data_IF_233114166426
#
_entry.id   IF_233114166426
#
_cell.length_a   1.000
_cell.length_b   1.000
_cell.length_c   1.000
_cell.angle_alpha   90.00
_cell.angle_beta   90.00
_cell.angle_gamma   90.00
#
_symmetry.space_group_name_H-M   'P 1'
#
loop_
_entity.id
_entity.type
_entity.pdbx_description
1 polymer ?
#
# COMPACT_ATOMS: atom_id res chain seq x y z
N UNK A 1 61.14 34.45 -65.16
CA UNK A 1 59.64 34.18 -65.52
C UNK A 1 59.54 35.02 -63.83
N UNK A 2 59.22 36.98 -63.98
CA UNK A 2 58.49 37.36 -63.41
C UNK A 2 57.10 37.26 -64.05
N UNK A 3 56.19 37.78 -63.00
CA UNK A 3 56.09 38.65 -61.93
C UNK A 3 54.71 38.56 -60.88
N UNK A 4 54.94 38.71 -59.37
CA UNK A 4 54.31 39.95 -59.52
C UNK A 4 53.24 39.62 -57.70
N UNK A 5 53.24 40.60 -57.35
CA UNK A 5 52.24 41.97 -56.90
C UNK A 5 52.46 42.06 -55.46
N UNK A 6 52.86 43.68 -55.20
CA UNK A 6 52.35 45.27 -53.95
C UNK A 6 52.25 44.68 -52.65
N UNK A 7 52.84 46.19 -52.39
CA UNK A 7 53.23 45.87 -50.94
C UNK A 7 51.77 47.04 -50.73
N UNK A 8 51.02 46.82 -49.49
CA UNK A 8 50.43 47.97 -48.59
C UNK A 8 50.63 48.35 -46.69
N UNK A 9 51.53 49.57 -47.01
CA UNK A 9 51.43 50.29 -46.26
C UNK A 9 50.24 50.86 -45.36
N UNK A 10 49.56 50.07 -44.26
CA UNK A 10 48.74 50.49 -43.75
C UNK A 10 48.28 50.16 -41.94
N UNK A 11 49.25 49.52 -41.87
CA UNK A 11 49.55 49.02 -40.07
C UNK A 11 50.27 49.48 -39.28
N UNK A 12 51.06 51.13 -38.88
CA UNK A 12 51.61 51.25 -38.67
C UNK A 12 51.02 52.89 -37.64
N UNK A 13 49.59 52.69 -37.73
CA UNK A 13 49.22 54.00 -36.73
C UNK A 13 48.85 54.34 -35.76
N UNK A 14 48.45 52.92 -34.80
CA UNK A 14 47.23 52.97 -33.96
C UNK A 14 48.39 52.70 -32.87
N UNK A 15 49.70 52.18 -32.22
CA UNK A 15 50.25 52.15 -31.29
C UNK A 15 50.75 53.26 -30.53
N UNK A 16 51.22 54.01 -31.08
CA UNK A 16 52.08 55.45 -30.08
C UNK A 16 51.34 56.70 -30.37
N UNK A 17 50.85 57.30 -29.47
CA UNK A 17 50.24 58.42 -29.11
C UNK A 17 49.41 58.73 -27.73
N UNK A 18 49.73 59.46 -26.75
CA UNK A 18 49.03 60.12 -25.46
C UNK A 18 48.39 59.22 -24.63
N UNK A 19 48.80 58.55 -23.41
CA UNK A 19 49.08 60.00 -22.55
C UNK A 19 48.53 61.13 -22.65
N UNK A 20 47.62 60.85 -22.28
CA UNK A 20 47.20 62.66 -21.08
C UNK A 20 45.34 62.69 -20.74
N UNK A 21 44.69 62.51 -20.00
CA UNK A 21 43.89 63.43 -19.51
C UNK A 21 42.97 62.96 -17.85
N UNK A 22 42.75 63.68 -17.19
CA UNK A 22 42.42 63.55 -15.90
C UNK A 22 41.17 64.15 -15.75
N UNK A 23 40.57 63.45 -14.10
CA UNK A 23 40.00 64.22 -13.27
C UNK A 23 38.61 63.90 -12.79
N UNK A 24 38.32 62.96 -11.65
CA UNK A 24 36.69 62.63 -10.79
C UNK A 24 35.66 63.35 -11.53
N UNK A 25 34.39 62.21 -10.43
CA UNK A 25 33.53 63.01 -9.73
C UNK A 25 32.98 61.35 -9.43
N UNK A 26 32.90 61.45 -7.61
CA UNK A 26 32.40 60.20 -7.13
C UNK A 26 30.90 59.80 -7.01
N UNK A 27 30.47 58.45 -6.84
CA UNK A 27 29.08 58.21 -6.19
C UNK A 27 29.19 57.16 -5.45
N UNK A 28 28.30 57.47 -4.00
CA UNK A 28 28.89 56.53 -3.29
C UNK A 28 27.91 55.37 -3.57
N UNK A 29 27.91 53.78 -4.08
CA UNK A 29 27.37 53.07 -3.94
C UNK A 29 27.34 52.16 -2.98
N UNK A 30 25.83 52.78 -2.33
CA UNK A 30 25.03 51.73 -1.04
C UNK A 30 24.87 50.44 -1.21
N UNK A 31 25.63 49.69 -0.34
CA UNK A 31 25.65 48.62 -0.36
C UNK A 31 23.82 48.15 0.22
N UNK A 32 23.07 47.75 -0.80
CA UNK A 32 21.78 47.23 -0.53
C UNK A 32 22.02 46.31 -0.32
N UNK A 33 21.66 45.44 0.71
CA UNK A 33 21.83 43.91 1.25
C UNK A 33 20.06 43.53 0.37
N UNK A 34 20.57 42.86 -0.32
CA UNK A 34 19.67 42.12 -1.17
C UNK A 34 18.58 41.29 0.11
N UNK A 35 17.68 41.29 -0.03
CA UNK A 35 16.90 40.51 1.19
C UNK A 35 16.81 38.96 0.82
N UNK A 36 17.69 37.47 1.26
CA UNK A 36 17.49 36.81 1.42
C UNK A 36 16.00 36.08 1.58
N UNK A 37 14.94 36.26 0.82
CA UNK A 37 14.12 35.52 1.17
C UNK A 37 13.15 35.51 -0.61
N UNK A 38 13.82 34.65 -1.22
CA UNK A 38 13.38 33.61 -2.42
C UNK A 38 12.38 32.47 -1.95
N UNK A 39 11.19 32.94 -1.34
CA UNK A 39 10.39 31.72 -0.93
C UNK A 39 9.76 31.63 -2.11
N UNK A 40 9.77 29.62 -2.48
CA UNK A 40 9.65 29.45 -3.80
C UNK A 40 8.22 29.14 -3.45
N UNK A 41 7.31 29.61 -4.89
CA UNK A 41 5.57 28.88 -4.35
C UNK A 41 5.41 27.81 -4.43
N UNK A 42 7.01 27.02 -4.48
CA UNK A 42 6.02 25.60 -4.99
C UNK A 42 5.98 24.48 -3.75
N UNK A 43 6.52 24.67 -2.75
CA UNK A 43 6.88 24.17 -1.63
C UNK A 43 5.53 23.72 -1.03
N UNK A 44 4.37 24.19 -1.48
CA UNK A 44 2.53 23.92 -1.13
C UNK A 44 2.15 22.91 -1.25
N UNK A 45 2.53 23.05 -3.00
CA UNK A 45 2.01 21.71 -3.40
C UNK A 45 2.17 19.93 -2.89
N UNK A 46 4.20 20.18 -2.63
CA UNK A 46 4.11 18.48 -1.52
C UNK A 46 3.82 18.21 -0.69
N UNK A 47 3.14 18.82 0.04
CA UNK A 47 2.74 19.13 1.63
C UNK A 47 1.29 18.75 1.15
N UNK A 48 -0.15 19.49 0.11
CA UNK A 48 -1.10 18.52 -0.16
C UNK A 48 -0.87 17.21 -0.35
N UNK A 49 0.00 16.63 -1.48
CA UNK A 49 0.21 15.99 -1.71
C UNK A 49 0.45 14.44 -1.03
N UNK A 50 1.43 14.86 0.08
CA UNK A 50 1.71 14.10 0.42
C UNK A 50 0.77 13.63 1.95
N UNK A 51 -0.13 14.59 2.00
CA UNK A 51 -1.36 14.37 3.02
C UNK A 51 -2.58 13.28 2.42
N UNK A 52 -2.67 13.76 0.81
CA UNK A 52 -3.68 13.02 -0.04
C UNK A 52 -3.56 11.41 0.14
N UNK A 53 -2.09 10.97 0.15
CA UNK A 53 -1.26 9.46 0.63
C UNK A 53 -1.74 8.95 1.44
N UNK A 54 -1.07 9.73 2.18
CA UNK A 54 -1.69 9.54 3.85
C UNK A 54 -2.97 9.14 4.21
N UNK A 55 -3.78 9.85 3.30
CA UNK A 55 -5.45 9.94 3.47
C UNK A 55 -6.05 8.50 2.85
N UNK A 56 -5.02 8.04 2.27
CA UNK A 56 -5.29 7.05 0.70
C UNK A 56 -4.85 5.89 1.57
N UNK A 57 -3.53 5.81 1.92
CA UNK A 57 -2.82 4.55 2.69
C UNK A 57 -4.20 4.28 4.30
N UNK A 58 -4.60 5.12 4.84
CA UNK A 58 -6.03 5.31 5.94
C UNK A 58 -6.85 4.67 5.29
N UNK A 59 -7.14 4.89 4.01
CA UNK A 59 -8.64 4.52 2.98
C UNK A 59 -8.15 3.03 3.07
N UNK A 60 -7.28 2.84 2.19
CA UNK A 60 -7.05 1.27 1.95
C UNK A 60 -6.75 0.33 3.32
N UNK A 61 -6.64 0.91 4.14
CA UNK A 61 -6.28 -0.10 6.21
C UNK A 61 -8.01 -0.52 6.07
N UNK A 62 -8.64 0.99 6.15
CA UNK A 62 -10.06 0.37 6.12
C UNK A 62 -10.92 -0.09 4.78
N UNK A 63 -10.56 -0.17 3.82
CA UNK A 63 -11.35 -0.95 3.07
C UNK A 63 -10.64 -2.86 3.19
N UNK A 64 -9.31 -2.82 3.36
CA UNK A 64 -8.61 -4.10 3.41
C UNK A 64 -9.52 -5.18 5.32
N UNK A 65 -9.64 -3.64 6.14
CA UNK A 65 -10.71 -3.82 7.03
C UNK A 65 -11.76 -4.75 6.84
N UNK A 66 -12.72 -4.04 5.79
CA UNK A 66 -13.91 -4.37 5.10
C UNK A 66 -14.26 -5.47 4.85
N UNK A 67 -12.96 -5.94 3.84
CA UNK A 67 -13.14 -7.10 3.51
C UNK A 67 -12.47 -8.04 3.60
N UNK A 68 -11.51 -8.17 5.63
CA UNK A 68 -11.80 -8.97 6.46
C UNK A 68 -12.55 -9.51 7.06
N UNK A 69 -13.65 -8.38 7.39
CA UNK A 69 -14.98 -8.40 7.56
C UNK A 69 -15.88 -9.83 7.28
N UNK A 70 -15.69 -9.63 5.53
CA UNK A 70 -16.21 -10.65 4.80
C UNK A 70 -15.58 -11.82 4.60
N UNK A 71 -14.29 -11.94 4.59
CA UNK A 71 -13.59 -13.19 4.90
C UNK A 71 -14.17 -14.09 6.32
N UNK A 72 -14.02 -13.08 7.08
CA UNK A 72 -14.57 -13.79 8.51
C UNK A 72 -15.74 -14.46 8.85
N UNK A 73 -16.79 -13.59 8.03
CA UNK A 73 -18.03 -13.94 7.88
C UNK A 73 -18.22 -15.03 7.15
N UNK A 74 -18.10 -15.22 5.59
CA UNK A 74 -17.40 -16.55 5.40
C UNK A 74 -17.26 -17.67 5.55
N UNK A 75 -15.96 -17.43 6.32
CA UNK A 75 -15.70 -18.29 7.54
C UNK A 75 -16.61 -18.96 8.53
N UNK A 76 -17.06 -18.46 9.20
CA UNK A 76 -18.53 -18.70 10.31
C UNK A 76 -19.24 -19.28 9.50
N UNK A 77 -19.65 -18.64 8.11
CA UNK A 77 -20.86 -19.35 7.15
C UNK A 77 -20.67 -20.49 7.11
N UNK A 78 -19.49 -21.11 6.95
CA UNK A 78 -18.74 -22.56 6.54
C UNK A 78 -18.48 -23.55 7.95
N UNK A 79 -18.34 -22.68 9.28
CA UNK A 79 -17.89 -23.26 10.34
C UNK A 79 -18.82 -24.63 10.82
N UNK A 80 -20.30 -24.76 10.32
CA UNK A 80 -20.56 -26.39 10.43
C UNK A 80 -19.95 -27.60 9.77
N UNK A 81 -19.23 -27.29 8.61
CA UNK A 81 -18.25 -28.30 8.08
C UNK A 81 -16.89 -27.70 7.30
N UNK A 82 -16.02 -28.43 8.66
CA UNK A 82 -14.66 -28.11 8.72
C UNK A 82 -13.94 -28.09 7.23
N UNK A 83 -14.38 -29.33 6.39
CA UNK A 83 -13.84 -28.95 4.99
C UNK A 83 -14.09 -28.17 4.26
N UNK A 84 -15.36 -27.70 4.44
CA UNK A 84 -15.63 -26.25 3.89
C UNK A 84 -14.87 -25.09 4.15
N UNK A 85 -14.85 -25.11 5.25
CA UNK A 85 -14.19 -23.88 6.34
C UNK A 85 -12.38 -23.85 5.85
N UNK A 86 -11.87 -25.08 5.62
CA UNK A 86 -10.63 -25.62 5.71
C UNK A 86 -10.44 -25.11 3.62
N UNK A 87 -11.45 -25.77 3.22
CA UNK A 87 -11.07 -25.64 1.76
C UNK A 87 -11.35 -23.62 1.16
N UNK A 88 -12.10 -23.40 1.99
CA UNK A 88 -11.92 -21.56 1.85
C UNK A 88 -11.10 -21.10 1.91
N UNK A 89 -10.16 -21.20 2.83
CA UNK A 89 -8.48 -20.74 3.85
C UNK A 89 -7.94 -21.18 2.65
N UNK A 90 -8.17 -22.85 2.24
CA UNK A 90 -6.98 -23.34 0.93
C UNK A 90 -7.39 -22.22 -0.64
N UNK A 91 -8.51 -21.49 -0.89
CA UNK A 91 -8.93 -21.30 -2.07
C UNK A 91 -8.34 -19.71 -2.03
N UNK A 92 -8.40 -19.06 -0.03
CA UNK A 92 -8.41 -17.88 -0.47
C UNK A 92 -6.50 -17.44 -0.57
N UNK A 93 -5.98 -18.68 0.19
CA UNK A 93 -4.74 -18.84 -0.31
C UNK A 93 -4.02 -19.22 -1.63
N UNK A 94 -4.69 -20.08 -2.64
CA UNK A 94 -4.37 -20.13 -3.56
C UNK A 94 -4.64 -19.50 -4.55
N UNK A 95 -5.75 -19.09 -5.11
CA UNK A 95 -6.57 -18.68 -6.13
C UNK A 95 -6.51 -16.78 -6.36
N UNK A 96 -6.46 -16.64 -4.84
CA UNK A 96 -6.18 -14.81 -4.87
C UNK A 96 -4.75 -14.26 -5.21
N UNK A 97 -3.66 -15.21 -4.99
CA UNK A 97 -2.63 -14.44 -5.88
C UNK A 97 -1.41 -15.42 -6.61
N UNK A 98 -1.89 -15.27 -7.69
CA UNK A 98 -0.85 -16.13 -9.01
C UNK A 98 -0.04 -15.79 -9.20
N UNK A 99 0.28 -14.30 -8.55
CA UNK A 99 1.56 -13.72 -8.72
C UNK A 99 2.31 -13.46 -7.21
N UNK A 100 3.06 -14.50 -6.61
CA UNK A 100 3.41 -14.12 -5.07
C UNK A 100 1.99 -14.39 -3.80
N UNK A 101 2.48 -15.43 -3.01
CA UNK A 101 1.85 -15.96 -1.58
C UNK A 101 2.37 -14.71 -0.95
N UNK A 102 3.12 -13.93 -1.25
CA UNK A 102 3.75 -12.48 -0.38
C UNK A 102 3.12 -11.30 -0.59
N UNK A 103 1.57 -11.41 -1.74
CA UNK A 103 1.04 -10.25 -1.93
C UNK A 103 0.39 -9.95 -0.60
N UNK A 104 1.08 -8.36 0.03
CA UNK A 104 0.56 -7.99 1.03
C UNK A 104 -0.90 -8.01 1.29
N UNK A 105 -1.54 -8.32 0.63
CA UNK A 105 -2.84 -8.20 0.95
C UNK A 105 -3.40 -9.33 1.33
N UNK A 106 -3.36 -10.77 0.57
CA UNK A 106 -3.96 -12.06 0.64
C UNK A 106 -3.21 -13.01 1.88
N UNK A 107 -1.75 -12.28 2.03
CA UNK A 107 -1.27 -12.73 3.18
C UNK A 107 -2.07 -12.19 4.34
N UNK A 108 -2.40 -10.69 4.49
CA UNK A 108 -3.60 -10.34 6.04
C UNK A 108 -4.47 -10.67 6.03
N UNK A 109 -5.27 -10.99 4.71
CA UNK A 109 -6.65 -11.99 4.95
C UNK A 109 -6.06 -13.22 5.25
N UNK A 110 -5.44 -13.60 5.10
CA UNK A 110 -4.83 -15.41 5.51
C UNK A 110 -4.92 -14.90 7.08
N UNK A 111 -3.88 -14.10 7.48
CA UNK A 111 -3.98 -13.70 8.54
C UNK A 111 -5.14 -13.79 9.37
N UNK A 112 -6.58 -12.92 8.98
CA UNK A 112 -7.59 -13.10 9.55
C UNK A 112 -8.44 -14.37 9.31
N UNK A 113 -8.41 -14.98 8.32
CA UNK A 113 -9.26 -15.93 8.50
C UNK A 113 -8.49 -17.34 9.58
N UNK A 114 -7.03 -17.35 9.31
CA UNK A 114 -6.08 -18.10 10.44
C UNK A 114 -6.89 -17.58 11.53
N UNK A 115 -6.60 -16.67 12.49
CA UNK A 115 -7.46 -16.17 13.82
C UNK A 115 -8.70 -16.15 13.97
N UNK A 116 -9.35 -16.28 12.75
CA UNK A 116 -10.99 -16.90 12.75
C UNK A 116 -11.04 -18.12 13.29
N UNK A 117 -10.51 -19.25 12.58
CA UNK A 117 -10.89 -20.45 12.32
C UNK A 117 -10.46 -20.80 13.19
N UNK A 118 -9.35 -20.36 14.15
CA UNK A 118 -8.21 -20.95 15.32
C UNK A 118 -8.90 -20.80 16.55
N UNK A 119 -9.50 -19.35 16.44
CA UNK A 119 -9.97 -18.29 17.89
C UNK A 119 -11.74 -18.92 18.50
N UNK A 120 -12.14 -18.84 16.90
CA UNK A 120 -13.93 -19.11 16.87
C UNK A 120 -14.30 -20.63 16.75
N UNK A 121 -13.48 -21.09 15.47
CA UNK A 121 -13.99 -22.37 14.74
C UNK A 121 -13.63 -23.38 15.29
N UNK A 122 -12.32 -23.37 15.58
CA UNK A 122 -11.22 -24.55 16.36
C UNK A 122 -11.73 -24.63 17.47
N UNK A 123 -11.98 -23.37 18.29
CA UNK A 123 -12.22 -23.21 20.10
C UNK A 123 -13.38 -24.14 19.92
N UNK A 124 -14.56 -24.22 19.38
CA UNK A 124 -15.71 -24.96 19.60
C UNK A 124 -16.00 -26.30 18.84
N UNK A 125 -14.88 -27.11 18.53
CA UNK A 125 -14.63 -28.55 17.77
C UNK A 125 -14.97 -29.91 18.65
N UNK A 126 -15.17 -29.67 20.21
CA UNK A 126 -14.67 -30.69 21.26
C UNK A 126 -16.26 -31.46 20.82
N UNK A 127 -17.21 -31.23 19.96
CA UNK A 127 -18.65 -31.62 20.00
C UNK A 127 -19.53 -32.09 18.58
N UNK A 128 -18.63 -32.34 17.23
CA UNK A 128 -19.12 -32.64 16.24
C UNK A 128 -19.25 -34.27 15.69
N UNK A 129 -20.75 -34.16 15.47
CA UNK A 129 -21.57 -35.21 15.14
C UNK A 129 -21.51 -34.58 13.60
N UNK A 130 -21.23 -35.23 12.75
CA UNK A 130 -21.57 -34.77 11.19
C UNK A 130 -23.53 -34.98 10.65
N UNK A 131 -23.81 -33.58 11.33
CA UNK A 131 -25.44 -33.60 10.59
C UNK A 131 -25.70 -32.19 10.62
N UNK A 132 -25.12 -31.67 9.20
CA UNK A 132 -25.44 -30.59 8.39
C UNK A 132 -25.19 -31.00 7.03
N UNK A 133 -26.47 -30.65 6.61
CA UNK A 133 -26.51 -29.98 5.07
C UNK A 133 -25.84 -29.02 4.45
N UNK A 134 -24.87 -28.84 4.86
CA UNK A 134 -23.75 -27.54 4.49
C UNK A 134 -23.55 -26.84 2.74
N UNK A 135 -23.86 -27.66 2.11
CA UNK A 135 -23.63 -27.82 0.19
C UNK A 135 -24.52 -26.50 -0.17
N UNK A 136 -25.94 -25.80 0.59
CA UNK A 136 -26.05 -24.65 0.05
C UNK A 136 -25.09 -23.67 0.56
N UNK A 137 -24.38 -23.45 1.71
CA UNK A 137 -23.76 -22.13 1.87
C UNK A 137 -22.01 -22.55 1.30
N UNK A 138 -21.64 -23.60 0.86
CA UNK A 138 -20.45 -23.95 0.06
C UNK A 138 -20.99 -23.40 -0.96
N UNK A 139 -22.16 -23.74 -1.64
CA UNK A 139 -22.47 -23.01 -3.07
C UNK A 139 -22.86 -21.62 -3.30
N UNK A 140 -23.37 -20.84 -1.99
CA UNK A 140 -22.95 -19.63 -1.83
C UNK A 140 -22.09 -18.89 -2.13
N UNK A 141 -20.92 -19.62 -1.35
CA UNK A 141 -19.70 -19.18 -0.97
C UNK A 141 -18.76 -19.05 -2.61
N UNK A 142 -18.61 -20.46 -3.06
CA UNK A 142 -18.17 -21.04 -4.43
C UNK A 142 -18.77 -19.89 -5.52
N UNK A 143 -20.47 -19.50 -5.78
CA UNK A 143 -20.74 -18.56 -6.08
C UNK A 143 -20.05 -17.06 -6.16
N UNK A 144 -19.51 -16.84 -4.82
CA UNK A 144 -19.33 -15.25 -4.14
C UNK A 144 -17.83 -15.24 -4.34
N UNK A 145 -16.97 -16.25 -4.80
CA UNK A 145 -15.41 -16.66 -4.98
C UNK A 145 -14.74 -15.49 -6.19
N UNK A 146 -15.68 -14.93 -7.00
CA UNK A 146 -14.90 -14.41 -8.34
C UNK A 146 -15.20 -12.55 -7.72
N UNK A 147 -16.21 -12.57 -6.75
CA UNK A 147 -16.45 -11.17 -6.29
C UNK A 147 -15.07 -10.83 -4.93
N UNK A 148 -14.36 -11.81 -4.48
CA UNK A 148 -13.69 -12.31 -3.22
C UNK A 148 -12.63 -11.76 -4.31
N UNK A 149 -12.56 -12.74 -5.13
CA UNK A 149 -11.12 -12.53 -5.85
C UNK A 149 -10.91 -10.93 -6.82
N UNK A 150 -11.89 -10.51 -7.22
CA UNK A 150 -11.96 -9.33 -8.03
C UNK A 150 -11.42 -8.30 -6.66
N UNK A 151 -12.15 -8.46 -5.68
CA UNK A 151 -12.38 -7.26 -4.52
C UNK A 151 -10.91 -7.29 -3.98
N UNK A 152 -10.56 -8.56 -4.32
CA UNK A 152 -8.66 -8.81 -3.84
C UNK A 152 -7.56 -8.19 -4.47
N UNK A 153 -8.01 -8.28 -5.84
CA UNK A 153 -6.99 -7.80 -7.22
C UNK A 153 -6.93 -6.54 -6.99
N UNK A 154 -8.52 -5.99 -7.01
CA UNK A 154 -8.70 -4.64 -6.65
C UNK A 154 -7.54 -3.84 -5.85
N UNK A 155 -7.85 -4.39 -4.21
CA UNK A 155 -7.22 -3.90 -3.46
C UNK A 155 -5.68 -4.19 -3.61
N UNK A 156 -5.31 -5.11 -3.97
CA UNK A 156 -3.68 -5.47 -4.04
C UNK A 156 -3.13 -4.49 -4.95
N UNK A 157 -3.80 -4.00 -6.47
CA UNK A 157 -3.77 -2.88 -7.08
C UNK A 157 -3.43 -1.76 -6.46
N UNK A 158 -4.74 -1.44 -5.76
CA UNK A 158 -4.81 -0.38 -4.80
C UNK A 158 -3.31 0.18 -3.78
N UNK A 159 -2.70 -0.70 -3.26
CA UNK A 159 -1.98 -1.41 -2.01
C UNK A 159 -0.60 -0.85 -2.96
N UNK A 160 -0.28 -1.32 -4.20
CA UNK A 160 0.45 -1.23 -4.95
C UNK A 160 1.07 0.21 -5.69
N UNK A 161 0.35 0.44 -5.60
CA UNK A 161 0.41 2.47 -6.31
C UNK A 161 0.50 2.92 -5.01
N UNK A 162 0.03 3.04 -3.69
CA UNK A 162 0.30 3.49 -2.50
C UNK A 162 1.95 2.93 -2.54
N UNK A 163 2.33 1.96 -2.03
CA UNK A 163 3.27 1.07 -1.81
C UNK A 163 4.64 1.92 -2.31
N UNK A 164 4.44 2.17 -4.34
CA UNK A 164 4.97 3.17 -4.84
C UNK A 164 5.17 4.59 -4.37
N UNK A 165 4.32 5.10 -3.81
CA UNK A 165 4.02 6.25 -3.16
C UNK A 165 3.41 7.27 -4.58
N UNK A 166 2.66 6.14 -5.05
CA UNK A 166 1.71 7.04 -6.03
C UNK A 166 0.51 7.41 -5.46
N UNK A 167 -0.49 8.07 -6.30
CA UNK A 167 -1.85 8.27 -6.15
C UNK A 167 -2.63 7.18 -6.60
N UNK A 168 -3.79 6.85 -5.58
CA UNK A 168 -4.79 5.67 -6.62
C UNK A 168 -5.76 6.92 -6.98
N UNK A 169 -6.11 6.11 -8.54
CA UNK A 169 -7.16 6.68 -8.95
C UNK A 169 -8.40 6.60 -8.60
N UNK A 170 -9.33 7.04 -8.64
CA UNK A 170 -10.90 6.99 -8.42
C UNK A 170 -11.62 5.93 -8.68
N UNK A 171 -11.41 5.97 -9.94
CA UNK A 171 -11.92 4.39 -11.05
C UNK A 171 -11.29 3.03 -10.00
N UNK A 172 -10.34 2.99 -9.73
CA UNK A 172 -9.71 1.98 -9.05
C UNK A 172 -10.72 1.80 -7.46
N UNK A 173 -10.84 2.72 -6.58
CA UNK A 173 -11.58 2.76 -5.46
C UNK A 173 -13.19 2.31 -5.67
N UNK A 174 -13.73 2.72 -6.75
CA UNK A 174 -15.23 2.74 -7.50
C UNK A 174 -15.39 1.59 -7.79
N UNK A 175 -14.27 0.65 -8.56
CA UNK A 175 -14.21 -0.42 -8.67
C UNK A 175 -14.20 -1.70 -7.21
N UNK A 176 -13.26 -1.05 -6.40
CA UNK A 176 -13.12 -1.91 -5.37
C UNK A 176 -14.73 -1.73 -5.01
N UNK A 177 -15.13 -0.81 -4.35
CA UNK A 177 -16.55 -0.73 -4.01
C UNK A 177 -17.77 -1.28 -4.49
N UNK A 178 -17.83 -1.40 -5.60
CA UNK A 178 -18.72 -1.78 -6.71
C UNK A 178 -18.71 -3.33 -6.11
N UNK A 179 -17.64 -3.65 -6.31
CA UNK A 179 -17.09 -5.62 -5.80
C UNK A 179 -17.37 -6.10 -4.94
N UNK A 180 -17.33 -5.01 -3.94
CA UNK A 180 -17.36 -5.07 -2.21
C UNK A 180 -19.10 -5.16 -2.08
N UNK A 181 -20.16 -4.14 -3.25
CA UNK A 181 -21.63 -4.25 -2.50
C UNK A 181 -21.85 -5.86 -3.36
N UNK A 182 -21.78 -6.16 -4.01
CA UNK A 182 -21.78 -7.61 -4.74
C UNK A 182 -21.48 -8.74 -4.13
N UNK A 183 -20.57 -8.37 -3.60
CA UNK A 183 -20.60 -9.42 -2.60
C UNK A 183 -20.80 -9.36 -1.36
N UNK A 184 -21.39 -8.00 -0.74
CA UNK A 184 -22.30 -7.98 0.15
C UNK A 184 -23.78 -8.40 -0.26
N UNK A 185 -24.64 -8.02 -1.47
CA UNK A 185 -25.56 -8.98 -1.53
C UNK A 185 -25.65 -10.25 -1.94
N UNK A 186 -24.34 -10.97 -2.10
CA UNK A 186 -24.48 -12.49 -2.19
C UNK A 186 -24.52 -12.72 -0.76
N UNK A 187 -23.72 -12.46 0.14
CA UNK A 187 -23.73 -12.72 1.74
C UNK A 187 -25.33 -12.52 2.06
N UNK A 188 -25.54 -11.32 2.03
CA UNK A 188 -26.91 -11.10 2.91
C UNK A 188 -28.01 -12.25 3.01
N UNK A 189 -28.12 -12.93 2.10
CA UNK A 189 -29.39 -14.04 2.17
C UNK A 189 -28.61 -15.17 3.33
N UNK A 190 -27.51 -15.40 3.57
CA UNK A 190 -27.04 -15.85 4.61
C UNK A 190 -26.56 -15.52 5.72
N UNK A 191 -26.64 -14.39 6.27
CA UNK A 191 -26.41 -13.45 6.96
C UNK A 191 -26.96 -13.88 8.70
N UNK A 192 -28.50 -13.99 8.28
CA UNK A 192 -29.14 -15.31 9.85
C UNK A 192 -27.98 -16.55 10.35
N UNK A 193 -27.28 -17.35 8.60
CA UNK A 193 -26.75 -18.36 9.25
C UNK A 193 -25.35 -18.04 9.76
N UNK A 194 -24.88 -16.85 9.55
CA UNK A 194 -23.72 -16.80 10.08
C UNK A 194 -23.32 -16.50 11.45
N UNK A 195 -24.29 -15.22 11.77
CA UNK A 195 -24.63 -14.73 12.90
C UNK A 195 -25.40 -15.68 13.88
N UNK A 196 -26.06 -16.93 13.33
CA UNK A 196 -26.16 -18.07 14.29
C UNK A 196 -25.45 -18.97 14.84
N UNK A 197 -24.21 -19.15 13.85
CA UNK A 197 -23.13 -20.12 13.82
C UNK A 197 -22.36 -19.04 14.92
N UNK A 198 -22.46 -17.47 15.27
CA UNK A 198 -21.48 -17.07 16.36
C UNK A 198 -20.76 -15.92 15.71
N UNK A 199 -21.52 -15.66 14.86
CA UNK A 199 -20.27 -14.17 14.27
C UNK A 199 -20.98 -12.85 14.10
N UNK A 200 -19.59 -12.38 15.04
CA UNK A 200 -20.41 -11.17 15.43
C UNK A 200 -18.83 -10.20 14.86
N UNK A 201 -19.96 -9.26 14.03
CA UNK A 201 -19.24 -8.24 13.30
C UNK A 201 -18.55 -7.43 14.22
N UNK A 202 -19.13 -6.79 15.27
CA UNK A 202 -18.66 -6.00 16.40
C UNK A 202 -17.24 -6.16 16.74
N UNK A 203 -17.12 -7.52 17.32
CA UNK A 203 -16.28 -8.35 17.90
C UNK A 203 -14.50 -8.34 16.42
N UNK A 204 -15.13 -8.90 15.09
CA UNK A 204 -13.89 -8.83 14.56
C UNK A 204 -13.87 -7.59 13.68
N UNK A 205 -14.54 -6.20 14.04
CA UNK A 205 -13.73 -5.00 13.87
C UNK A 205 -13.08 -4.34 15.22
N UNK A 206 -13.12 -5.10 16.13
CA UNK A 206 -12.52 -4.61 17.02
C UNK A 206 -11.06 -5.35 16.81
N UNK A 207 -10.81 -6.58 16.10
CA UNK A 207 -9.74 -6.93 16.35
C UNK A 207 -9.05 -7.01 14.87
N UNK A 208 -9.63 -6.86 13.59
CA UNK A 208 -9.07 -6.90 12.34
C UNK A 208 -7.97 -5.45 12.25
N UNK A 209 -8.38 -4.44 12.32
CA UNK A 209 -7.50 -3.10 11.99
C UNK A 209 -5.92 -3.41 12.25
N UNK A 210 -5.83 -3.63 13.43
CA UNK A 210 -4.77 -3.95 14.02
C UNK A 210 -3.73 -5.19 13.06
N UNK A 211 -4.48 -6.21 12.20
CA UNK A 211 -3.80 -6.42 11.31
C UNK A 211 -3.55 -6.25 9.92
N UNK A 212 -4.06 -4.85 10.05
CA UNK A 212 -3.65 -3.77 8.86
C UNK A 212 -2.92 -2.99 8.97
N UNK A 213 -2.45 -2.54 9.79
CA UNK A 213 -1.92 -1.05 10.36
C UNK A 213 -0.59 -1.36 10.26
N UNK A 214 0.09 -2.48 10.45
CA UNK A 214 1.22 -2.75 9.33
C UNK A 214 1.44 -2.71 7.95
N UNK A 215 0.92 -2.55 7.36
CA UNK A 215 0.63 -2.21 6.06
C UNK A 215 1.07 -1.40 5.21
N UNK A 216 1.79 -0.14 5.40
CA UNK A 216 2.49 0.81 5.11
C UNK A 216 3.60 1.45 6.10
N UNK A 217 3.77 0.52 7.37
CA UNK A 217 4.67 0.70 7.71
C UNK A 217 6.00 0.16 7.20
N UNK A 218 7.34 0.63 7.38
CA UNK A 218 8.78 0.46 7.08
C UNK A 218 8.59 -0.72 8.55
N UNK A 219 9.38 -2.09 7.83
CA UNK A 219 9.80 -3.19 8.75
C UNK A 219 11.07 -2.29 9.61
N UNK A 220 11.05 -2.40 10.59
CA UNK A 220 12.18 -1.36 11.34
C UNK A 220 13.09 -2.54 10.79
N UNK A 221 14.37 -1.64 10.40
CA UNK A 221 15.76 -2.32 9.87
C UNK A 221 15.90 -2.33 11.36
N UNK A 222 16.35 -4.05 12.03
CA UNK A 222 16.87 -3.61 13.12
C UNK A 222 16.63 -5.17 13.64
N UNK A 223 16.65 -5.98 13.41
CA UNK A 223 17.34 -7.24 14.12
C UNK A 223 18.44 -7.47 13.67
N UNK A 224 19.91 -6.86 13.83
CA UNK A 224 21.05 -6.64 14.21
C UNK A 224 21.13 -8.33 14.09
N UNK A 225 21.93 -9.28 13.83
CA UNK A 225 22.35 -10.38 13.60
C UNK A 225 23.44 -10.52 15.21
N UNK A 226 23.40 -10.14 15.74
CA UNK A 226 24.78 -10.08 16.89
C UNK A 226 23.63 -10.73 18.25
N UNK A 227 22.48 -11.18 17.74
CA UNK A 227 21.91 -11.62 19.15
C UNK A 227 21.70 -13.19 18.95
N UNK A 228 22.37 -13.95 17.82
CA UNK A 228 22.10 -15.61 17.85
C UNK A 228 23.32 -16.11 17.76
N UNK A 229 24.37 -15.39 18.11
CA UNK A 229 25.79 -15.83 19.13
C UNK A 229 25.54 -16.18 20.39
N UNK A 230 25.08 -15.97 20.96
CA UNK A 230 25.04 -15.86 22.63
C UNK A 230 23.94 -16.94 23.50
N UNK A 231 23.29 -17.83 22.56
CA UNK A 231 22.55 -18.98 22.86
C UNK A 231 23.23 -20.32 22.35
N UNK A 232 24.43 -20.48 21.53
CA UNK A 232 24.81 -21.51 21.08
C UNK A 232 25.89 -22.24 22.43
N UNK A 233 26.26 -21.87 23.64
CA UNK A 233 27.12 -21.99 24.34
C UNK A 233 26.97 -22.41 25.78
N UNK A 234 25.61 -22.36 25.97
CA UNK A 234 24.80 -23.50 27.65
C UNK A 234 24.26 -24.61 27.22
N UNK A 235 25.08 -26.07 26.67
CA UNK A 235 24.88 -27.15 27.12
C UNK A 235 25.95 -27.52 26.85
N UNK A 236 26.01 -28.14 28.35
CA UNK A 236 27.37 -29.27 28.39
C UNK A 236 26.91 -30.44 27.53
N UNK A 237 27.89 -30.98 26.96
CA UNK A 237 28.05 -32.38 26.56
C UNK A 237 28.54 -33.52 27.22
#
# INVERSE_FOLDING_TARGET
MEPSSICSSAISIISKQMESMSMTNGVLRRTKTIPQSRYSPYSSGSTSLSKQKEKQKEEAIRLGTELSIFVAEATFLLSNDIYSAVSFGCWLCKNVGNENYEGPVVGRLSCVFLHVFETYILSKMEAWCHDGDNSKQWELITASTQHFSFTVEALDRIVSVLKNGEVVKPSCLEYYNQEMKNLEEKLRSAKHVSQANGFEMNAIKATVPQMWMSLFQATPQGINPKISSNMSENYPR
#
